data_IF_444537627843
#
_entry.id   IF_444537627843
#
_cell.length_a   1.000
_cell.length_b   1.000
_cell.length_c   1.000
_cell.angle_alpha   90.00
_cell.angle_beta   90.00
_cell.angle_gamma   90.00
#
_symmetry.space_group_name_H-M   'P 1'
#
loop_
_entity.id
_entity.type
_entity.pdbx_description
1 polymer ?
#
# COMPACT_ATOMS: atom_id res chain seq x y z
N UNK A 1 -15.57 -10.31 0.66
CA UNK A 1 -14.82 -10.56 -0.18
C UNK A 1 -13.38 -10.45 1.15
N UNK A 2 -12.64 -11.16 1.00
CA UNK A 2 -11.39 -10.83 2.01
C UNK A 2 -10.13 -10.57 1.12
N UNK A 3 -9.39 -9.45 1.40
CA UNK A 3 -8.06 -9.09 0.68
C UNK A 3 -7.14 -9.06 1.86
N UNK A 4 -5.87 -9.38 1.04
CA UNK A 4 -4.78 -9.19 2.48
C UNK A 4 -3.30 -9.23 1.28
N UNK A 5 -2.98 -8.00 1.48
CA UNK A 5 -1.78 -7.43 1.04
C UNK A 5 -0.59 -7.59 1.30
N UNK A 6 0.47 -8.65 1.27
CA UNK A 6 1.71 -9.06 1.71
C UNK A 6 2.81 -7.73 0.62
N UNK A 7 3.26 -7.68 1.87
CA UNK A 7 4.37 -6.57 1.30
C UNK A 7 5.99 -6.89 2.51
N UNK A 8 6.96 -6.24 2.62
CA UNK A 8 8.32 -6.34 2.57
C UNK A 8 9.72 -5.85 2.04
N UNK A 9 10.44 -5.81 2.32
CA UNK A 9 11.81 -6.02 1.80
C UNK A 9 11.84 -6.97 0.90
N UNK A 10 12.46 -6.34 -0.47
CA UNK A 10 13.03 -6.76 -1.71
C UNK A 10 14.17 -8.28 -1.66
N UNK A 11 13.52 -9.74 -1.81
CA UNK A 11 14.21 -11.02 -1.62
C UNK A 11 13.85 -11.20 -0.15
N UNK A 12 12.74 -11.13 0.21
CA UNK A 12 12.44 -11.77 1.98
C UNK A 12 11.52 -12.60 1.69
N UNK A 13 10.80 -12.94 0.30
CA UNK A 13 9.76 -14.60 0.01
C UNK A 13 8.25 -14.26 0.42
N UNK A 14 8.29 -12.79 -0.40
CA UNK A 14 6.60 -12.70 0.06
C UNK A 14 6.02 -13.21 -1.34
N UNK A 15 6.28 -13.23 -2.10
CA UNK A 15 5.70 -14.21 -3.65
C UNK A 15 5.61 -15.50 -2.99
N UNK A 16 6.40 -16.35 -2.35
CA UNK A 16 6.35 -17.40 -1.97
C UNK A 16 5.44 -17.70 -0.99
N UNK A 17 5.16 -17.00 0.07
CA UNK A 17 4.48 -16.78 1.45
C UNK A 17 3.18 -16.46 0.60
N UNK A 18 3.20 -15.28 -0.45
CA UNK A 18 1.47 -15.05 -1.24
C UNK A 18 0.60 -15.80 -1.91
N UNK A 19 1.62 -16.92 -2.58
CA UNK A 19 1.16 -17.78 -2.94
C UNK A 19 0.92 -18.91 -2.70
N UNK A 20 1.46 -19.19 -1.39
CA UNK A 20 1.01 -20.62 -0.05
C UNK A 20 -0.22 -20.24 0.29
N UNK A 21 0.04 -18.65 1.30
CA UNK A 21 -1.30 -18.49 1.13
C UNK A 21 -3.10 -18.65 0.43
N UNK A 22 -2.52 -18.20 -0.45
CA UNK A 22 -3.28 -18.68 -1.49
C UNK A 22 -3.67 -19.70 -1.83
N UNK A 23 -2.87 -20.85 -2.31
CA UNK A 23 -2.85 -22.40 -2.31
C UNK A 23 -3.44 -22.90 -0.86
N UNK A 24 -3.17 -22.82 0.34
CA UNK A 24 -3.78 -23.18 1.56
C UNK A 24 -4.94 -22.59 1.64
N UNK A 25 -5.38 -21.76 1.27
CA UNK A 25 -7.06 -21.28 1.42
C UNK A 25 -7.79 -21.71 0.42
N UNK A 26 -7.31 -21.99 -0.99
CA UNK A 26 -7.85 -23.07 -2.24
C UNK A 26 -7.95 -24.16 -1.66
N UNK A 27 -6.79 -24.59 -1.23
CA UNK A 27 -7.29 -26.64 -0.03
C UNK A 27 -8.62 -26.48 0.79
N UNK A 28 -8.56 -25.33 1.42
CA UNK A 28 -9.43 -25.53 2.51
C UNK A 28 -11.23 -24.89 1.35
N UNK A 29 -10.96 -25.10 0.07
CA UNK A 29 -12.32 -25.40 -0.70
C UNK A 29 -12.96 -23.72 -0.81
N UNK A 30 -11.62 -22.68 -0.93
CA UNK A 30 -12.20 -21.58 -1.00
C UNK A 30 -11.55 -20.60 -2.53
N UNK A 31 -12.13 -20.22 -3.29
CA UNK A 31 -11.77 -19.94 -4.72
C UNK A 31 -11.47 -18.31 -4.63
N UNK A 32 -10.04 -18.64 -4.64
CA UNK A 32 -9.14 -17.51 -4.13
C UNK A 32 -8.05 -16.83 -5.55
N UNK A 33 -8.16 -15.76 -5.61
CA UNK A 33 -7.40 -15.17 -6.62
C UNK A 33 -5.58 -14.48 -6.64
N UNK A 34 -4.62 -15.22 -6.24
CA UNK A 34 -3.06 -14.19 -6.17
C UNK A 34 -2.76 -13.47 -7.09
N UNK A 35 -2.66 -12.05 -7.17
CA UNK A 35 -2.18 -11.13 -7.93
C UNK A 35 -0.80 -10.76 -7.35
N UNK A 36 -0.09 -10.27 -8.43
CA UNK A 36 1.42 -9.30 -8.51
C UNK A 36 1.23 -8.34 -8.79
N UNK A 37 1.20 -7.20 -8.03
CA UNK A 37 1.77 -6.30 -8.68
C UNK A 37 3.31 -5.16 -9.10
N UNK A 38 3.67 -6.82 -8.31
CA UNK A 38 5.58 -6.37 -9.05
C UNK A 38 5.33 -7.30 -11.01
N UNK A 39 5.84 -6.03 -11.30
CA UNK A 39 6.46 -6.13 -12.69
C UNK A 39 7.28 -7.22 -13.14
N UNK A 40 8.27 -7.74 -11.93
CA UNK A 40 9.25 -9.22 -12.23
C UNK A 40 8.52 -10.49 -12.45
N UNK A 41 7.44 -10.43 -12.32
CA UNK A 41 6.44 -11.93 -13.11
C UNK A 41 6.95 -13.04 -12.18
N UNK A 42 6.63 -12.96 -10.71
CA UNK A 42 7.55 -13.54 -9.57
C UNK A 42 6.62 -14.54 -9.52
N UNK A 43 5.08 -14.47 -9.63
CA UNK A 43 4.17 -15.26 -9.56
C UNK A 43 4.33 -16.59 -10.81
N UNK A 44 4.94 -16.92 -12.13
CA UNK A 44 5.30 -17.37 -12.79
C UNK A 44 5.88 -18.03 -12.17
N UNK A 45 7.38 -17.51 -11.64
CA UNK A 45 8.04 -18.31 -11.31
C UNK A 45 7.90 -19.32 -10.02
N UNK A 46 7.39 -18.42 -9.06
CA UNK A 46 6.54 -19.45 -8.17
C UNK A 46 5.88 -20.40 -7.62
N UNK A 47 5.10 -20.81 -8.95
CA UNK A 47 4.06 -21.43 -9.12
C UNK A 47 5.03 -22.22 -10.54
N UNK A 48 6.00 -22.27 -11.04
CA UNK A 48 6.83 -22.82 -12.06
C UNK A 48 5.42 -22.88 -13.42
N UNK A 49 5.23 -22.75 -13.40
CA UNK A 49 3.79 -21.86 -14.68
C UNK A 49 3.60 -20.86 -15.01
N UNK A 50 3.01 -20.62 -16.82
CA UNK A 50 2.91 -19.64 -17.09
C UNK A 50 1.83 -18.95 -16.13
N UNK A 51 1.53 -17.58 -16.06
CA UNK A 51 0.69 -16.98 -15.71
C UNK A 51 0.70 -15.66 -16.15
N UNK A 52 -0.39 -15.71 -16.96
CA UNK A 52 -0.51 -14.24 -17.35
C UNK A 52 -1.64 -13.19 -17.15
N UNK A 53 -1.70 -12.14 -17.86
CA UNK A 53 -2.60 -10.73 -17.55
C UNK A 53 -4.10 -11.06 -17.00
N UNK A 54 -4.88 -11.94 -17.65
CA UNK A 54 -6.37 -13.10 -17.23
C UNK A 54 -5.89 -13.54 -16.24
N UNK A 55 -6.98 -13.86 -15.04
CA UNK A 55 -6.77 -15.18 -13.84
C UNK A 55 -6.67 -16.69 -14.69
N UNK A 56 -5.93 -17.14 -14.22
CA UNK A 56 -5.76 -18.42 -14.72
C UNK A 56 -5.42 -19.43 -13.33
N UNK A 57 -6.58 -20.73 -14.07
CA UNK A 57 -6.73 -21.80 -12.88
C UNK A 57 -4.81 -22.45 -12.59
N UNK A 58 -5.00 -21.94 -11.05
CA UNK A 58 -2.94 -22.98 -10.99
C UNK A 58 -3.45 -24.43 -10.43
N UNK A 59 -4.98 -24.20 -9.69
CA UNK A 59 -5.43 -25.59 -8.80
C UNK A 59 -6.55 -25.49 -8.71
N UNK A 60 -7.53 -26.35 -8.13
CA UNK A 60 -8.79 -26.20 -8.15
C UNK A 60 -9.09 -24.80 -7.33
N UNK A 61 -9.82 -23.96 -7.48
CA UNK A 61 -10.19 -23.08 -6.52
C UNK A 61 -8.62 -21.59 -6.50
N UNK A 62 -7.61 -22.26 -6.77
CA UNK A 62 -7.12 -21.52 -6.80
C UNK A 62 -6.55 -20.53 -8.31
N UNK A 63 -6.48 -19.36 -8.61
CA UNK A 63 -6.09 -18.34 -9.22
C UNK A 63 -5.17 -17.57 -9.25
N UNK A 64 -4.21 -17.13 -10.69
CA UNK A 64 -2.82 -16.35 -10.57
C UNK A 64 -3.26 -15.61 -11.33
N UNK A 65 -2.88 -14.39 -11.25
CA UNK A 65 -2.60 -13.14 -12.02
C UNK A 65 -1.46 -12.17 -11.84
N UNK A 66 -1.14 -11.78 -13.17
CA UNK A 66 0.31 -10.71 -13.35
C UNK A 66 -0.60 -9.49 -14.25
N UNK A 67 -0.15 -8.34 -14.13
CA UNK A 67 -0.10 -7.41 -14.76
C UNK A 67 0.05 -7.34 -15.67
N UNK A 68 -1.18 -6.54 -16.78
CA UNK A 68 -0.68 -6.30 -17.90
C UNK A 68 -0.37 -4.58 -17.87
N UNK A 69 0.63 -4.53 -18.02
CA UNK A 69 0.97 -2.77 -17.95
C UNK A 69 0.40 -2.29 -18.85
N UNK A 70 0.34 -2.41 -20.65
CA UNK A 70 -0.07 -1.94 -21.48
C UNK A 70 -1.31 -1.67 -21.32
N UNK A 71 -1.94 -2.33 -21.30
CA UNK A 71 -3.76 -2.69 -20.88
C UNK A 71 -4.32 -1.19 -20.44
N UNK A 72 -3.67 -1.29 -18.56
CA UNK A 72 -3.67 -0.35 -17.57
C UNK A 72 -3.27 1.13 -17.88
N UNK A 73 -2.41 1.28 -19.01
CA UNK A 73 -1.77 1.86 -19.28
C UNK A 73 -2.94 2.75 -20.61
N UNK A 74 -3.42 2.25 -21.57
CA UNK A 74 -4.22 2.41 -22.43
C UNK A 74 -6.07 3.06 -21.64
N UNK A 75 -6.35 2.21 -20.72
CA UNK A 75 -7.40 2.27 -19.98
C UNK A 75 -7.41 3.85 -19.10
N UNK A 76 -6.50 3.84 -18.01
CA UNK A 76 -6.56 5.32 -17.46
C UNK A 76 -5.14 6.34 -17.73
N UNK A 77 -4.50 6.04 -18.74
CA UNK A 77 -3.40 6.77 -19.01
C UNK A 77 -3.12 7.51 -20.41
N UNK A 78 -4.28 6.88 -20.96
CA UNK A 78 -3.58 7.25 -22.51
C UNK A 78 -4.51 8.67 -22.78
N UNK A 79 -5.04 9.29 -22.27
CA UNK A 79 -5.46 10.97 -21.90
C UNK A 79 -4.71 12.11 -21.73
N UNK A 80 -3.98 11.27 -20.69
CA UNK A 80 -2.91 11.93 -19.68
C UNK A 80 -1.84 11.97 -19.97
N UNK A 81 -1.52 11.14 -20.34
CA UNK A 81 0.01 10.94 -21.29
C UNK A 81 -0.32 11.69 -22.36
N UNK A 82 -1.04 11.99 -23.43
CA UNK A 82 -1.24 12.22 -24.46
C UNK A 82 -1.19 14.14 -24.18
N UNK A 83 -1.67 14.62 -23.04
CA UNK A 83 -2.00 15.81 -22.66
C UNK A 83 0.13 16.32 -22.38
N UNK A 84 0.20 15.57 -21.44
CA UNK A 84 1.42 15.75 -20.59
C UNK A 84 2.86 15.99 -21.99
N UNK A 85 2.55 14.90 -23.03
CA UNK A 85 3.71 14.43 -24.46
C UNK A 85 3.53 16.31 -24.57
N UNK A 86 2.07 16.49 -25.10
CA UNK A 86 2.06 17.72 -26.21
C UNK A 86 2.33 18.97 -25.03
N UNK A 87 2.33 18.88 -23.84
CA UNK A 87 2.67 20.00 -22.82
C UNK A 87 4.57 19.90 -22.89
N UNK A 88 5.45 18.60 -22.89
CA UNK A 88 6.97 18.49 -23.16
C UNK A 88 7.02 19.39 -24.41
N UNK A 89 6.91 18.60 -25.16
CA UNK A 89 7.15 18.90 -26.76
C UNK A 89 7.00 20.80 -27.12
N UNK A 90 5.58 21.70 -26.19
CA UNK A 90 5.50 22.52 -26.58
C UNK A 90 6.96 23.30 -25.50
N UNK A 91 7.18 22.90 -24.61
CA UNK A 91 8.33 23.51 -23.64
C UNK A 91 9.73 23.03 -24.41
N UNK A 92 9.59 22.66 -25.94
CA UNK A 92 10.94 22.40 -26.62
C UNK A 92 11.73 20.99 -26.22
N UNK A 93 10.61 20.46 -25.76
CA UNK A 93 11.03 18.40 -25.72
C UNK A 93 10.68 17.57 -27.38
N UNK A 94 11.72 16.95 -27.74
CA UNK A 94 11.45 16.31 -29.01
C UNK A 94 10.70 15.35 -28.44
N UNK A 95 9.22 14.97 -29.48
CA UNK A 95 8.12 14.42 -29.06
C UNK A 95 8.12 12.89 -28.75
N UNK A 96 10.08 11.91 -29.17
CA UNK A 96 9.79 10.66 -28.12
C UNK A 96 10.16 10.74 -26.98
N UNK A 97 11.26 11.73 -26.74
CA UNK A 97 11.41 12.12 -25.13
C UNK A 97 10.54 12.62 -24.27
N UNK A 98 9.52 13.42 -25.10
CA UNK A 98 8.17 14.10 -24.25
C UNK A 98 7.56 13.03 -23.90
N UNK A 99 6.81 11.82 -25.15
CA UNK A 99 6.31 10.59 -24.84
C UNK A 99 7.00 10.08 -22.99
N UNK A 100 8.29 9.26 -23.70
CA UNK A 100 9.08 8.85 -22.46
C UNK A 100 8.86 10.00 -20.91
N UNK A 101 9.04 11.03 -20.70
CA UNK A 101 8.52 12.15 -19.46
C UNK A 101 7.23 11.92 -19.25
N UNK A 102 6.27 11.77 -20.06
CA UNK A 102 4.81 11.25 -19.73
C UNK A 102 4.22 10.18 -19.09
N UNK A 103 5.53 9.24 -19.17
CA UNK A 103 5.31 8.23 -18.51
C UNK A 103 5.35 8.11 -16.90
N UNK A 104 4.96 8.89 -16.08
CA UNK A 104 5.16 8.66 -14.58
C UNK A 104 5.93 7.41 -14.10
N UNK A 105 6.80 7.26 -13.22
CA UNK A 105 7.27 6.61 -12.44
C UNK A 105 6.88 6.26 -11.21
N UNK A 106 6.31 4.82 -10.82
CA UNK A 106 5.23 4.26 -10.23
C UNK A 106 3.63 4.01 -10.74
N UNK A 107 3.44 4.77 -12.35
CA UNK A 107 2.05 4.42 -12.68
C UNK A 107 2.04 2.99 -13.17
N UNK A 108 3.07 2.24 -12.84
CA UNK A 108 2.45 0.93 -13.04
C UNK A 108 2.23 -0.42 -11.73
N UNK A 109 3.16 0.13 -10.77
CA UNK A 109 2.39 0.01 -9.34
C UNK A 109 1.07 0.28 -8.86
N UNK A 110 0.36 1.70 -9.64
CA UNK A 110 -0.87 2.21 -9.52
C UNK A 110 -1.52 1.03 -9.98
N UNK A 111 -1.12 0.46 -11.25
CA UNK A 111 -2.35 -0.36 -12.29
C UNK A 111 -2.60 -1.30 -11.24
N UNK A 112 -1.66 -2.00 -10.81
CA UNK A 112 -2.06 -3.12 -10.23
C UNK A 112 -2.97 -3.06 -8.85
N UNK A 113 -2.78 -2.00 -8.70
CA UNK A 113 -3.68 -1.56 -7.53
C UNK A 113 -5.44 -1.37 -7.81
N UNK A 114 -5.32 -0.55 -9.29
CA UNK A 114 -6.47 -0.44 -9.78
C UNK A 114 -7.12 -1.89 -10.19
N UNK A 115 -6.46 -3.06 -10.49
CA UNK A 115 -7.40 -4.59 -10.79
C UNK A 115 -7.79 -4.77 -9.42
N UNK A 116 -7.41 -4.64 -7.95
CA UNK A 116 -8.22 -4.89 -6.92
C UNK A 116 -9.48 -4.37 -6.76
N UNK A 117 -9.68 -3.26 -7.43
CA UNK A 117 -11.05 -2.77 -7.23
C UNK A 117 -12.10 -3.12 -8.24
N UNK A 118 -11.81 -3.87 -9.27
CA UNK A 118 -11.90 -4.92 -10.59
C UNK A 118 -12.45 -5.60 -9.75
N UNK A 119 -11.69 -6.93 -9.33
CA UNK A 119 -11.90 -7.92 -9.16
C UNK A 119 -12.93 -7.82 -7.82
N UNK A 120 -12.77 -7.12 -6.53
CA UNK A 120 -13.63 -6.76 -5.68
C UNK A 120 -15.38 -6.53 -6.17
N UNK A 121 -15.11 -5.57 -7.63
CA UNK A 121 -16.48 -5.04 -7.67
C UNK A 121 -17.30 -6.33 -8.34
N UNK A 122 -16.43 -7.40 -8.82
CA UNK A 122 -16.64 -8.36 -10.05
C UNK A 122 -17.55 -9.45 -8.90
N UNK A 123 -16.57 -9.66 -7.47
CA UNK A 123 -17.47 -10.63 -6.49
C UNK A 123 -16.75 -11.95 -6.59
N UNK A 124 -16.35 -12.28 -7.41
CA UNK A 124 -16.30 -13.99 -8.57
C UNK A 124 -15.20 -14.95 -7.30
N UNK A 125 -14.99 -13.88 -6.26
CA UNK A 125 -14.04 -14.48 -5.55
C UNK A 125 -13.80 -14.55 -3.98
N UNK A 126 -13.55 -15.69 -2.89
CA UNK A 126 -13.56 -15.72 -1.61
C UNK A 126 -12.79 -14.83 -0.99
N UNK A 127 -11.36 -14.50 -1.71
CA UNK A 127 -10.56 -13.87 -0.79
C UNK A 127 -8.91 -13.40 -2.50
N UNK A 128 -8.68 -12.29 -2.20
CA UNK A 128 -7.87 -11.73 -2.54
C UNK A 128 -6.60 -11.40 -2.37
N UNK A 129 -5.60 -12.35 -2.15
CA UNK A 129 -3.91 -12.27 -2.09
C UNK A 129 -3.65 -11.27 -3.17
N UNK A 130 -2.79 -9.94 -2.36
CA UNK A 130 -1.82 -8.82 -3.31
C UNK A 130 -0.47 -9.50 -2.76
N UNK A 131 0.44 -10.21 -4.00
CA UNK A 131 1.94 -9.70 -3.45
C UNK A 131 2.89 -8.64 -3.77
N UNK A 132 2.76 -7.70 -3.29
CA UNK A 132 3.03 -6.22 -3.66
C UNK A 132 4.58 -6.23 -3.62
N UNK A 133 4.94 -5.19 -4.70
CA UNK A 133 6.35 -4.40 -4.47
C UNK A 133 6.75 -4.27 -3.28
N UNK A 134 8.44 -3.89 -3.36
CA UNK A 134 8.94 -3.97 -2.52
C UNK A 134 8.32 -2.60 -1.51
N UNK A 135 8.73 -2.30 -0.18
CA UNK A 135 7.74 -1.74 1.08
C UNK A 135 7.89 -0.34 0.61
N UNK A 136 9.05 0.32 0.15
CA UNK A 136 9.12 1.90 -0.04
C UNK A 136 8.43 2.10 -1.36
N UNK A 137 8.34 1.34 -2.31
CA UNK A 137 7.10 1.42 -3.18
C UNK A 137 5.87 1.08 -3.18
N UNK A 138 5.71 -0.18 -2.75
CA UNK A 138 4.26 0.12 -1.74
C UNK A 138 3.40 0.92 -0.61
N UNK A 139 4.28 1.72 0.56
CA UNK A 139 4.36 2.96 0.85
C UNK A 139 3.68 4.18 0.35
N UNK A 140 4.44 3.84 -1.32
CA UNK A 140 4.27 5.52 -1.70
C UNK A 140 2.86 5.48 -2.82
N UNK A 141 2.66 4.11 -3.22
CA UNK A 141 1.62 4.00 -3.88
C UNK A 141 -0.15 4.14 -2.58
N UNK A 142 -0.09 3.40 -1.71
CA UNK A 142 -0.86 3.69 -0.71
C UNK A 142 -1.03 4.88 0.05
N UNK A 143 0.59 5.66 -0.23
CA UNK A 143 -0.29 7.32 -0.09
C UNK A 143 -0.89 8.28 -0.94
N UNK A 144 -0.73 8.02 -2.67
CA UNK A 144 -1.46 8.62 -3.17
C UNK A 144 -2.93 9.41 -3.15
N UNK A 145 -3.33 8.42 -2.29
CA UNK A 145 -4.81 9.02 -2.25
C UNK A 145 -5.13 10.54 -1.64
N UNK A 146 -4.65 10.03 -0.52
CA UNK A 146 -4.41 11.33 0.17
C UNK A 146 -3.64 12.77 -0.74
N UNK A 147 -2.80 12.23 -1.53
CA UNK A 147 -2.30 13.34 -2.21
C UNK A 147 -2.62 13.72 -3.42
N UNK A 148 -3.74 12.87 -4.32
CA UNK A 148 -4.43 13.24 -5.38
C UNK A 148 -6.02 13.97 -4.56
N UNK A 149 -6.42 13.20 -3.67
CA UNK A 149 -7.64 14.45 -3.17
C UNK A 149 -7.73 15.36 -2.86
N UNK A 150 -5.99 16.18 -2.20
CA UNK A 150 -6.30 17.46 -2.55
C UNK A 150 -5.93 18.09 -3.26
N UNK A 151 -4.56 17.75 -4.54
CA UNK A 151 -5.25 17.99 -5.86
C UNK A 151 -6.97 18.36 -6.39
N UNK A 152 -7.10 17.10 -6.24
CA UNK A 152 -8.95 17.51 -7.28
C UNK A 152 -9.52 17.80 -6.55
N UNK A 153 -9.74 17.92 -5.52
CA UNK A 153 -10.64 18.51 -4.52
C UNK A 153 -10.27 20.28 -4.59
N UNK A 154 -9.58 20.73 -4.52
CA UNK A 154 -9.07 22.32 -4.44
C UNK A 154 -8.58 22.54 -5.68
N UNK A 155 -7.53 22.28 -6.36
CA UNK A 155 -6.91 22.94 -7.55
C UNK A 155 -7.20 22.59 -8.82
N UNK A 156 -8.50 21.04 -9.44
CA UNK A 156 -8.61 21.04 -10.33
C UNK A 156 -9.67 21.56 -10.69
N UNK A 157 -11.01 21.98 -9.81
CA UNK A 157 -11.96 22.76 -10.50
C UNK A 157 -12.12 24.00 -10.48
N UNK A 158 -10.56 24.42 -10.44
CA UNK A 158 -10.05 26.59 -10.65
C UNK A 158 -9.14 25.82 -11.76
N UNK A 159 -8.86 25.10 -11.43
CA UNK A 159 -8.21 24.90 -13.30
C UNK A 159 -9.31 24.60 -14.91
N UNK A 160 -9.78 23.77 -14.52
CA UNK A 160 -11.06 23.53 -15.16
C UNK A 160 -11.93 24.48 -15.68
N UNK A 161 -12.41 25.40 -14.50
CA UNK A 161 -13.22 26.64 -14.96
C UNK A 161 -12.32 27.58 -15.14
N UNK A 162 -11.07 28.28 -15.37
CA UNK A 162 -10.14 28.68 -16.15
C UNK A 162 -9.73 28.40 -17.75
N UNK A 163 -8.95 26.82 -17.67
CA UNK A 163 -9.32 26.48 -19.35
C UNK A 163 -10.56 26.84 -19.47
N UNK A 164 -11.57 26.63 -19.47
CA UNK A 164 -13.28 26.77 -20.02
C UNK A 164 -13.34 28.87 -20.76
N UNK A 165 -12.60 29.43 -19.44
CA UNK A 165 -12.76 30.28 -19.89
C UNK A 165 -11.85 31.18 -20.83
N UNK A 166 -10.69 30.54 -20.95
CA UNK A 166 -9.44 30.93 -21.69
C UNK A 166 -9.37 30.15 -23.01
N UNK A 167 -9.68 29.06 -23.26
CA UNK A 167 -10.09 28.29 -24.25
C UNK A 167 -10.29 28.98 -25.94
N UNK A 168 -11.65 30.11 -25.42
CA UNK A 168 -11.86 31.04 -26.86
C UNK A 168 -11.01 31.87 -27.04
N UNK A 169 -10.08 32.47 -26.26
CA UNK A 169 -9.22 33.21 -26.46
C UNK A 169 -8.29 32.56 -26.95
N UNK A 170 -7.92 31.15 -26.63
CA UNK A 170 -6.53 31.13 -27.35
C UNK A 170 -6.87 30.66 -28.59
N UNK A 171 -7.89 30.20 -29.08
CA UNK A 171 -8.25 29.50 -30.13
C UNK A 171 -8.13 30.54 -31.69
N UNK A 172 -8.11 31.84 -31.04
CA UNK A 172 -8.03 33.24 -31.71
C UNK A 172 -6.42 33.56 -32.15
N UNK A 173 -5.65 33.60 -31.22
CA UNK A 173 -4.14 33.78 -31.02
C UNK A 173 -3.65 32.54 -31.29
N UNK A 174 -3.29 32.31 -32.73
CA UNK A 174 -2.40 31.62 -33.39
C UNK A 174 -0.99 31.33 -32.84
N UNK A 175 -0.60 31.53 -31.60
CA UNK A 175 0.32 31.75 -31.39
C UNK A 175 1.24 30.49 -30.37
N UNK A 176 2.13 30.43 -30.47
CA UNK A 176 2.97 28.82 -29.80
C UNK A 176 3.31 29.76 -28.60
N UNK A 177 3.03 30.53 -28.09
CA UNK A 177 3.27 31.46 -26.95
C UNK A 177 2.50 31.09 -25.52
N UNK A 178 1.06 30.45 -25.42
CA UNK A 178 0.77 29.89 -24.52
C UNK A 178 1.04 28.19 -24.45
N UNK A 179 0.88 27.95 -23.55
CA UNK A 179 1.00 26.75 -22.42
C UNK A 179 -0.02 25.50 -23.80
N UNK A 180 -0.05 24.53 -24.20
CA UNK A 180 -1.64 23.85 -24.58
C UNK A 180 -2.54 23.67 -23.34
N UNK A 181 -3.87 24.12 -22.98
CA UNK A 181 -4.73 24.06 -22.37
C UNK A 181 -5.27 22.31 -22.76
N UNK A 182 -5.61 21.97 -20.98
CA UNK A 182 -6.06 20.19 -21.13
C UNK A 182 -7.10 20.60 -21.88
N UNK A 183 -7.59 19.36 -22.37
CA UNK A 183 -9.13 19.21 -23.01
C UNK A 183 -9.98 18.60 -21.93
N UNK A 184 -11.54 18.51 -21.87
CA UNK A 184 -12.09 17.58 -21.30
C UNK A 184 -11.93 16.15 -20.85
N UNK A 185 -11.39 15.77 -22.13
CA UNK A 185 -11.05 14.38 -22.05
C UNK A 185 -10.28 14.29 -20.98
N UNK A 186 -9.08 14.61 -20.93
CA UNK A 186 -7.90 15.11 -20.05
C UNK A 186 -8.50 14.70 -18.29
N UNK A 187 -9.46 16.14 -18.43
CA UNK A 187 -9.97 15.94 -17.00
C UNK A 187 -11.08 14.75 -16.65
N UNK A 188 -11.61 14.37 -17.52
CA UNK A 188 -12.61 13.31 -17.69
C UNK A 188 -11.86 12.68 -17.08
N UNK A 189 -10.40 11.80 -17.40
CA UNK A 189 -9.18 11.02 -17.35
C UNK A 189 -9.02 10.95 -15.85
N UNK A 190 -8.76 12.08 -15.59
CA UNK A 190 -7.92 12.16 -14.00
C UNK A 190 -9.10 11.77 -13.30
N UNK A 191 -10.30 12.77 -13.67
CA UNK A 191 -11.33 12.27 -12.50
C UNK A 191 -11.75 10.87 -12.19
N UNK A 192 -11.68 10.32 -13.51
CA UNK A 192 -11.96 8.49 -13.52
C UNK A 192 -10.59 7.76 -12.99
N UNK A 193 -9.11 8.24 -12.97
CA UNK A 193 -8.21 7.84 -12.16
C UNK A 193 -8.40 7.97 -10.77
N UNK A 194 -8.54 9.28 -10.24
CA UNK A 194 -8.78 9.51 -8.91
C UNK A 194 -10.23 8.78 -8.10
N UNK A 195 -11.08 8.57 -8.77
CA UNK A 195 -12.01 7.63 -8.57
C UNK A 195 -11.88 6.14 -7.86
N UNK A 196 -11.31 5.52 -9.06
CA UNK A 196 -10.44 4.64 -9.06
C UNK A 196 -9.64 4.04 -7.90
N UNK A 197 -8.75 5.16 -7.57
CA UNK A 197 -7.73 5.10 -6.37
C UNK A 197 -8.26 5.10 -5.01
N UNK A 198 -8.95 6.00 -4.90
CA UNK A 198 -10.24 6.37 -3.70
C UNK A 198 -10.92 4.78 -3.69
N UNK A 199 -11.32 4.56 -4.75
CA UNK A 199 -12.41 3.20 -4.32
C UNK A 199 -10.87 1.82 -4.13
N UNK A 200 -9.71 2.02 -4.18
CA UNK A 200 -8.73 1.11 -4.02
C UNK A 200 -8.40 1.09 -2.52
N UNK A 201 -8.03 2.50 -1.87
CA UNK A 201 -7.89 3.13 -0.75
C UNK A 201 -9.17 2.60 0.41
N UNK A 202 -10.49 2.49 -0.14
CA UNK A 202 -11.82 2.36 0.11
C UNK A 202 -11.52 1.07 0.89
N UNK A 203 -11.42 -0.08 -0.10
CA UNK A 203 -11.28 -1.51 -0.16
C UNK A 203 -10.25 -1.99 0.95
N UNK A 204 -9.17 -1.42 0.96
CA UNK A 204 -7.67 -2.00 1.86
C UNK A 204 -8.06 -1.52 2.80
N UNK A 205 -8.81 0.02 3.10
CA UNK A 205 -8.65 0.33 4.65
C UNK A 205 -9.61 -0.18 5.63
N UNK A 206 -10.82 -0.71 5.06
CA UNK A 206 -12.01 -1.67 5.33
C UNK A 206 -10.83 -2.99 6.53
N UNK A 207 -11.10 -2.23 7.84
CA UNK A 207 -10.72 -3.22 8.63
C UNK A 207 -11.14 -4.78 8.79
N UNK A 208 -12.61 -4.91 8.56
CA UNK A 208 -13.08 -6.14 8.63
C UNK A 208 -12.88 -6.87 7.48
N UNK A 209 -12.44 -6.19 6.28
CA UNK A 209 -12.10 -7.32 5.20
C UNK A 209 -10.54 -7.55 4.49
N UNK A 210 -10.01 -6.71 5.16
CA UNK A 210 -8.85 -6.20 4.56
C UNK A 210 -7.31 -5.77 5.78
N UNK A 211 -6.71 -6.36 5.38
CA UNK A 211 -5.06 -6.57 6.05
C UNK A 211 -3.88 -6.70 5.22
N UNK A 212 -3.12 -5.79 5.84
CA UNK A 212 -1.82 -6.25 5.60
C UNK A 212 -0.89 -7.34 6.01
N UNK A 213 0.08 -7.89 5.40
CA UNK A 213 1.28 -8.94 6.13
C UNK A 213 2.48 -8.57 5.84
N UNK A 214 3.25 -8.40 6.70
CA UNK A 214 4.43 -7.73 6.82
C UNK A 214 5.19 -9.34 6.47
N UNK A 215 6.08 -8.91 5.53
CA UNK A 215 6.91 -10.60 5.40
C UNK A 215 8.35 -10.10 5.51
N UNK A 216 9.09 -10.49 6.75
CA UNK A 216 10.21 -10.52 7.09
C UNK A 216 11.55 -11.61 7.24
N UNK A 217 12.90 -11.00 7.01
CA UNK A 217 14.14 -11.96 7.48
C UNK A 217 14.23 -11.70 8.88
N UNK A 218 15.03 -12.57 9.51
CA UNK A 218 15.37 -12.40 10.90
C UNK A 218 17.20 -11.68 10.13
N UNK A 219 17.16 -10.52 10.28
CA UNK A 219 18.07 -9.86 9.90
C UNK A 219 17.87 -8.23 9.93
N UNK A 220 19.16 -7.78 10.88
CA UNK A 220 19.13 -6.11 11.19
C UNK A 220 18.13 -5.21 9.86
N UNK A 221 19.03 -5.07 8.60
CA UNK A 221 18.19 -4.65 7.73
C UNK A 221 17.15 -4.42 7.74
N UNK A 222 16.99 -6.04 7.93
CA UNK A 222 15.20 -5.89 7.09
C UNK A 222 14.05 -5.07 8.09
N UNK A 223 14.27 -5.91 9.26
CA UNK A 223 13.20 -5.72 10.65
C UNK A 223 13.40 -4.07 10.67
N UNK A 224 14.63 -3.48 10.23
CA UNK A 224 14.76 -1.84 10.93
C UNK A 224 13.56 -1.02 9.30
N UNK A 225 13.50 -1.96 8.34
CA UNK A 225 12.76 -1.46 6.60
C UNK A 225 11.20 -1.65 7.62
N UNK A 226 10.64 -3.05 7.63
CA UNK A 226 9.72 -3.48 8.89
C UNK A 226 9.25 -2.70 9.28
N UNK A 227 9.74 -2.31 10.56
CA UNK A 227 9.54 -1.10 11.42
C UNK A 227 9.02 -0.15 11.09
N UNK A 228 9.80 0.60 9.71
CA UNK A 228 9.02 2.02 9.41
C UNK A 228 7.90 1.71 8.25
N UNK A 229 7.78 0.14 7.91
CA UNK A 229 6.70 0.14 6.89
C UNK A 229 5.35 0.09 7.74
N UNK A 230 5.35 -0.41 9.54
CA UNK A 230 4.52 -0.76 9.89
C UNK A 230 4.18 0.81 10.36
N UNK A 231 5.00 1.98 10.67
CA UNK A 231 4.72 2.88 11.69
C UNK A 231 4.07 3.49 10.17
N UNK A 232 4.00 3.53 8.47
CA UNK A 232 3.46 4.06 7.58
C UNK A 232 2.34 3.67 7.61
N UNK A 233 2.35 2.18 7.23
CA UNK A 233 0.62 1.69 7.07
C UNK A 233 -0.16 2.16 8.25
N UNK A 234 0.06 2.12 9.54
CA UNK A 234 -0.78 2.62 10.38
C UNK A 234 -0.91 4.18 10.35
N UNK A 235 -0.13 4.83 9.99
CA UNK A 235 -0.57 6.13 9.64
C UNK A 235 -1.62 6.62 8.30
N UNK A 236 -1.59 5.52 7.68
CA UNK A 236 -2.48 5.77 6.44
C UNK A 236 -3.55 4.70 6.66
N UNK A 237 -3.98 4.59 7.83
CA UNK A 237 -5.30 3.39 7.95
C UNK A 237 -4.84 1.61 7.55
N UNK A 238 -4.30 1.63 7.07
CA UNK A 238 -3.78 0.62 7.01
C UNK A 238 -3.73 -0.86 8.03
N UNK A 239 -4.37 -2.00 8.04
CA UNK A 239 -4.59 -2.69 9.34
C UNK A 239 -3.55 -3.66 9.28
N UNK A 240 -2.21 -3.73 9.56
CA UNK A 240 -1.48 -4.88 10.05
C UNK A 240 -1.72 -5.85 10.76
N UNK A 241 -2.01 -7.44 10.33
CA UNK A 241 -2.77 -8.82 11.43
C UNK A 241 -1.73 -9.66 11.34
N UNK A 242 -0.39 -9.65 10.53
CA UNK A 242 0.73 -10.47 11.14
C UNK A 242 1.80 -10.28 10.41
N UNK A 243 2.78 -10.97 11.36
CA UNK A 243 4.22 -10.62 10.36
C UNK A 243 4.48 -12.12 10.43
N UNK A 244 5.04 -12.41 9.46
CA UNK A 244 5.47 -13.28 8.96
C UNK A 244 7.20 -13.76 8.65
N UNK A 245 7.75 -14.10 9.45
CA UNK A 245 9.28 -14.43 9.46
C UNK A 245 9.94 -15.55 8.68
N UNK A 246 10.17 -15.13 7.66
CA UNK A 246 10.42 -16.43 6.78
C UNK A 246 12.50 -16.78 7.16
N UNK A 247 12.65 -17.94 6.17
CA UNK A 247 13.33 -18.98 6.30
C UNK A 247 14.58 -18.68 7.47
N UNK A 248 13.65 -18.56 8.72
CA UNK A 248 14.71 -19.27 10.09
C UNK A 248 15.20 -20.11 9.64
N UNK A 249 16.62 -20.35 10.06
CA UNK A 249 17.35 -21.65 9.99
C UNK A 249 16.57 -22.93 11.10
N UNK A 250 16.23 -23.87 10.55
CA UNK A 250 16.12 -25.58 11.51
C UNK A 250 16.76 -25.48 12.30
N UNK A 251 16.77 -26.21 13.86
CA UNK A 251 17.31 -26.75 15.01
C UNK A 251 18.26 -27.29 14.39
N UNK A 252 18.13 -28.32 13.47
CA UNK A 252 18.72 -29.33 12.70
C UNK A 252 20.22 -28.89 12.29
N UNK A 253 20.08 -27.89 11.91
CA UNK A 253 21.44 -27.58 11.10
C UNK A 253 22.20 -27.19 12.21
N UNK A 254 23.06 -27.94 12.76
CA UNK A 254 24.26 -27.85 13.59
C UNK A 254 25.50 -27.97 13.72
N UNK A 255 25.76 -27.80 12.20
CA UNK A 255 27.65 -27.55 11.76
C UNK A 255 27.83 -25.77 12.67
N UNK A 256 28.85 -26.15 12.76
CA UNK A 256 29.62 -24.89 14.17
C UNK A 256 29.77 -23.61 13.18
N UNK A 257 29.58 -23.53 11.47
CA UNK A 257 30.03 -22.54 10.85
C UNK A 257 28.72 -21.88 10.76
N UNK A 258 27.73 -22.15 11.57
CA UNK A 258 25.96 -21.82 11.12
C UNK A 258 25.75 -21.39 13.10
N UNK A 259 26.98 -21.55 14.00
CA UNK A 259 26.50 -20.82 15.48
C UNK A 259 26.30 -19.36 15.24
N UNK A 260 27.04 -18.84 15.12
CA UNK A 260 26.66 -17.28 15.18
C UNK A 260 25.38 -17.15 14.12
N UNK A 261 24.96 -17.18 13.09
CA UNK A 261 23.97 -17.33 12.56
C UNK A 261 22.73 -17.15 13.43
N UNK A 262 22.27 -18.76 13.90
CA UNK A 262 21.50 -18.86 15.08
C UNK A 262 21.63 -18.34 16.15
N UNK A 263 22.24 -17.82 16.42
CA UNK A 263 22.49 -16.72 17.70
C UNK A 263 22.40 -14.99 16.88
N UNK A 264 22.32 -14.88 16.13
CA UNK A 264 21.71 -13.46 15.44
C UNK A 264 20.44 -13.93 15.13
N UNK A 265 19.94 -15.21 14.83
CA UNK A 265 18.69 -15.08 14.40
C UNK A 265 17.55 -14.89 15.68
N UNK A 266 18.23 -15.71 16.75
CA UNK A 266 17.48 -15.50 17.96
C UNK A 266 17.32 -14.45 18.43
N UNK A 267 18.56 -13.28 18.69
CA UNK A 267 18.82 -12.16 19.00
C UNK A 267 17.20 -11.22 17.79
N UNK A 268 17.44 -11.72 16.50
CA UNK A 268 16.52 -10.71 15.70
C UNK A 268 14.98 -11.11 15.77
N UNK A 269 14.85 -12.46 16.09
CA UNK A 269 13.48 -13.08 16.90
C UNK A 269 12.72 -12.43 18.30
N UNK A 270 13.85 -11.97 18.64
CA UNK A 270 13.51 -10.93 20.03
C UNK A 270 13.13 -10.03 19.54
N UNK A 271 13.81 -9.17 18.84
CA UNK A 271 14.09 -7.70 18.57
C UNK A 271 12.42 -7.97 17.64
N UNK A 272 11.77 -8.59 16.51
CA UNK A 272 10.88 -8.53 16.37
C UNK A 272 9.46 -8.72 17.12
N UNK A 273 9.56 -9.79 17.72
CA UNK A 273 8.55 -10.13 19.14
C UNK A 273 8.13 -8.81 19.51
N UNK A 274 9.18 -8.34 20.15
CA UNK A 274 9.35 -7.23 20.68
C UNK A 274 8.66 -5.67 19.76
N UNK A 275 9.27 -5.47 18.53
CA UNK A 275 8.64 -4.71 18.13
C UNK A 275 7.34 -4.22 17.65
N UNK A 276 7.01 -5.89 16.76
CA UNK A 276 5.36 -5.94 16.90
C UNK A 276 4.08 -6.63 17.37
N UNK A 277 4.75 -6.75 18.36
CA UNK A 277 3.63 -7.16 19.47
C UNK A 277 2.62 -5.79 19.73
N UNK A 278 1.51 -6.27 20.29
CA UNK A 278 0.52 -7.32 20.04
C UNK A 278 0.21 -8.17 18.84
N UNK A 279 0.96 -7.68 17.51
CA UNK A 279 0.42 -8.24 16.61
C UNK A 279 1.16 -9.77 16.43
N UNK A 280 0.70 -11.12 15.56
CA UNK A 280 0.82 -12.56 15.49
C UNK A 280 1.99 -12.47 14.72
N UNK A 281 2.83 -13.46 15.29
CA UNK A 281 3.96 -13.64 14.35
C UNK A 281 4.06 -15.16 14.11
N UNK A 282 3.98 -15.21 12.86
CA UNK A 282 4.05 -16.22 12.00
C UNK A 282 5.76 -16.91 11.52
N UNK A 283 5.88 -18.20 11.73
CA UNK A 283 7.23 -18.12 11.33
C UNK A 283 7.65 -19.69 10.19
N UNK A 284 8.60 -19.18 9.40
CA UNK A 284 8.72 -20.58 8.63
C UNK A 284 10.18 -20.38 8.36
N UNK A 285 10.46 -21.74 8.64
CA UNK A 285 11.97 -22.63 8.41
C UNK A 285 12.54 -22.19 7.01
N UNK A 286 13.82 -22.18 6.81
CA UNK A 286 14.27 -22.32 5.57
C UNK A 286 14.38 -23.89 5.12
N UNK A 287 14.09 -24.09 4.04
CA UNK A 287 13.42 -25.34 3.56
C UNK A 287 15.08 -25.87 3.12
N UNK A 288 15.13 -27.06 2.73
CA UNK A 288 16.40 -27.86 2.21
C UNK A 288 16.30 -27.61 0.77
N UNK A 289 15.23 -26.96 -0.05
CA UNK A 289 15.12 -26.92 -1.24
C UNK A 289 14.77 -25.60 -1.59
N UNK A 290 14.20 -24.99 -2.84
CA UNK A 290 14.09 -23.40 -3.57
C UNK A 290 12.39 -24.07 -3.32
N UNK A 291 11.65 -22.70 -2.96
CA UNK A 291 10.29 -22.80 -2.83
C UNK A 291 9.54 -22.91 -3.99
N UNK A 292 9.06 -23.21 -5.59
CA UNK A 292 8.71 -23.24 -6.46
C UNK A 292 7.56 -24.18 -6.88
N UNK A 293 6.51 -24.52 -7.66
CA UNK A 293 5.62 -24.83 -7.71
C UNK A 293 4.70 -25.46 -6.81
N UNK A 294 3.54 -26.47 -6.95
CA UNK A 294 2.26 -26.66 -5.82
C UNK A 294 2.87 -27.52 -4.75
N UNK A 295 3.51 -28.28 -4.67
CA UNK A 295 3.79 -28.88 -3.54
C UNK A 295 5.02 -28.07 -2.69
N UNK A 296 5.91 -27.59 -3.28
CA UNK A 296 6.72 -26.50 -2.32
C UNK A 296 6.11 -25.62 -1.64
N UNK A 297 5.20 -24.86 -2.50
CA UNK A 297 4.31 -23.64 -1.62
C UNK A 297 3.34 -24.07 -1.09
N UNK A 298 2.89 -25.63 -1.35
CA UNK A 298 1.76 -26.33 0.01
C UNK A 298 2.56 -26.60 1.15
N UNK A 299 3.62 -27.28 0.75
CA UNK A 299 5.00 -27.48 2.64
C UNK A 299 5.08 -26.00 3.19
N UNK A 300 4.95 -24.86 2.41
CA UNK A 300 5.63 -23.63 3.19
C UNK A 300 3.94 -22.97 3.78
N UNK A 301 3.04 -22.90 2.93
CA UNK A 301 1.42 -22.77 3.68
C UNK A 301 1.16 -23.73 5.00
N UNK A 302 1.86 -25.17 4.97
CA UNK A 302 1.78 -26.06 6.37
C UNK A 302 2.32 -25.06 7.17
N UNK A 303 3.82 -25.21 6.97
CA UNK A 303 5.02 -24.51 7.98
C UNK A 303 4.51 -23.08 8.80
N UNK A 304 3.83 -22.19 7.93
CA UNK A 304 3.51 -20.66 8.29
C UNK A 304 2.42 -20.68 9.34
N UNK A 305 1.17 -21.39 8.36
CA UNK A 305 -0.13 -21.26 9.68
C UNK A 305 -0.70 -22.52 10.40
N UNK A 306 0.90 -23.43 9.93
CA UNK A 306 0.42 -24.64 10.99
C UNK A 306 -1.54 -25.03 11.79
N UNK A 307 -2.07 -25.14 11.03
CA UNK A 307 -3.32 -25.29 10.65
C UNK A 307 -4.34 -24.03 11.23
N UNK A 308 -4.09 -22.56 10.95
CA UNK A 308 -4.88 -22.31 10.99
C UNK A 308 -5.61 -21.59 9.70
N UNK A 309 -6.55 -21.29 9.78
CA UNK A 309 -6.74 -20.74 8.82
C UNK A 309 -6.49 -19.45 8.44
N UNK A 310 -5.62 -19.76 6.75
CA UNK A 310 -5.00 -18.57 6.17
C UNK A 310 -5.83 -17.27 5.88
N UNK A 311 -7.12 -17.32 5.86
CA UNK A 311 -8.36 -15.99 5.48
C UNK A 311 -8.39 -15.05 6.79
N UNK A 312 -7.79 -16.02 8.32
CA UNK A 312 -8.40 -15.03 9.18
C UNK A 312 -7.99 -13.90 9.17
N UNK A 313 -8.43 -13.12 9.57
CA UNK A 313 -8.31 -11.82 10.55
C UNK A 313 -7.44 -11.91 11.86
N UNK A 314 -5.92 -12.11 12.17
CA UNK A 314 -5.29 -12.50 13.03
C UNK A 314 -5.10 -11.30 14.39
N UNK A 315 -5.39 -10.27 13.79
CA UNK A 315 -5.37 -8.72 14.91
C UNK A 315 -5.96 -7.62 14.54
N UNK A 316 -6.37 -6.86 15.18
CA UNK A 316 -7.17 -5.81 15.12
C UNK A 316 -7.21 -4.49 15.90
N UNK A 317 -6.32 -3.81 15.12
CA UNK A 317 -5.95 -2.55 16.05
C UNK A 317 -6.01 -1.50 15.21
N UNK A 318 -7.14 -0.37 16.06
CA UNK A 318 -7.32 0.52 15.11
C UNK A 318 -6.55 1.77 15.08
N UNK A 319 -5.80 2.33 13.70
CA UNK A 319 -5.07 3.24 13.48
C UNK A 319 -5.17 4.94 14.26
N UNK A 320 -6.69 5.25 14.43
CA UNK A 320 -6.82 6.07 14.72
C UNK A 320 -7.93 5.93 15.91
N UNK A 321 -8.11 7.01 16.85
CA UNK A 321 -9.34 7.37 17.41
C UNK A 321 -9.71 8.72 17.70
N UNK A 322 -10.45 8.93 18.14
CA UNK A 322 -11.30 10.39 18.25
C UNK A 322 -12.15 10.04 19.82
N UNK A 323 -11.48 10.27 20.72
CA UNK A 323 -11.85 10.33 21.96
C UNK A 323 -12.71 11.50 22.59
N UNK A 324 -13.29 11.95 23.20
CA UNK A 324 -14.14 12.99 24.19
C UNK A 324 -13.32 13.61 25.36
N UNK A 325 -12.83 14.77 25.21
CA UNK A 325 -12.12 15.01 26.80
C UNK A 325 -12.56 16.35 27.26
N UNK A 326 -12.53 16.75 28.64
CA UNK A 326 -13.34 18.04 28.94
C UNK A 326 -13.00 18.70 28.54
N UNK A 327 -13.31 19.77 27.97
CA UNK A 327 -13.29 21.41 26.96
C UNK A 327 -12.90 20.83 25.51
N UNK A 328 -12.98 19.57 24.85
CA UNK A 328 -12.66 19.40 23.82
C UNK A 328 -12.36 17.93 23.21
N UNK A 329 -11.89 17.49 22.08
CA UNK A 329 -11.48 16.33 21.87
C UNK A 329 -9.62 15.99 21.36
N UNK A 330 -9.22 15.16 22.01
CA UNK A 330 -8.64 14.14 21.71
C UNK A 330 -8.05 13.06 20.33
N UNK A 331 -7.58 13.39 19.24
CA UNK A 331 -6.95 12.55 18.03
C UNK A 331 -6.15 12.17 18.49
N UNK A 332 -6.29 10.29 18.77
CA UNK A 332 -5.04 9.79 18.97
C UNK A 332 -4.82 8.90 18.17
N UNK A 333 -3.53 8.83 17.57
CA UNK A 333 -3.36 8.08 16.36
C UNK A 333 -2.08 6.79 17.01
N UNK A 334 -2.23 5.46 16.38
CA UNK A 334 -1.32 4.65 16.58
C UNK A 334 -0.21 4.62 15.39
N UNK A 335 1.12 5.10 16.10
CA UNK A 335 2.27 5.58 15.36
C UNK A 335 3.38 4.55 15.95
N UNK A 336 3.48 3.22 15.86
CA UNK A 336 4.15 2.56 16.19
C UNK A 336 5.63 2.32 16.05
N UNK A 337 6.37 2.89 17.01
CA UNK A 337 8.12 2.75 16.63
C UNK A 337 8.40 3.96 16.07
N UNK A 338 7.49 5.59 15.99
CA UNK A 338 7.60 6.53 15.54
C UNK A 338 8.63 7.33 16.46
N UNK A 339 9.92 8.23 15.78
CA UNK A 339 10.84 8.77 17.40
C UNK A 339 9.88 9.95 16.86
N UNK A 340 9.83 10.56 18.00
CA UNK A 340 9.52 11.92 18.27
C UNK A 340 9.84 12.92 17.46
N UNK A 341 11.08 13.04 17.11
CA UNK A 341 12.00 14.05 16.63
C UNK A 341 11.35 13.91 15.11
N UNK A 342 10.97 13.23 14.51
CA UNK A 342 10.38 12.65 13.33
C UNK A 342 8.91 13.22 12.73
N UNK A 343 8.34 13.55 13.84
CA UNK A 343 6.91 13.81 13.91
C UNK A 343 6.06 15.49 14.01
N UNK A 344 5.90 15.92 12.40
CA UNK A 344 5.41 17.50 12.42
C UNK A 344 3.61 17.01 12.27
N UNK A 345 3.53 18.10 13.19
CA UNK A 345 1.56 18.59 13.43
C UNK A 345 1.61 19.95 12.67
N UNK A 346 0.38 19.71 11.45
CA UNK A 346 -0.32 21.37 11.53
C UNK A 346 -1.57 21.36 11.69
N UNK A 347 -2.67 22.33 11.59
CA UNK A 347 -4.00 22.15 11.41
C UNK A 347 -4.28 23.20 10.58
N UNK A 348 -5.41 23.19 10.13
CA UNK A 348 -6.26 23.90 8.97
C UNK A 348 -7.36 23.70 8.94
N UNK A 349 -8.63 24.90 9.67
CA UNK A 349 -10.13 24.17 9.23
C UNK A 349 -9.95 22.47 9.69
N UNK A 350 -10.56 21.61 8.86
CA UNK A 350 -10.83 19.94 9.11
C UNK A 350 -9.84 19.76 9.53
N UNK A 351 -8.73 20.00 8.55
CA UNK A 351 -7.60 19.18 8.20
C UNK A 351 -6.53 19.16 8.91
N UNK A 352 -6.06 18.34 9.49
CA UNK A 352 -5.36 17.75 10.32
C UNK A 352 -3.97 17.51 9.74
N UNK A 353 -3.09 17.89 9.13
CA UNK A 353 -1.71 17.28 8.52
C UNK A 353 -0.68 16.91 9.46
N UNK A 354 -0.10 15.84 9.58
CA UNK A 354 0.46 14.90 10.12
C UNK A 354 1.98 14.44 8.94
N UNK A 355 2.84 14.55 9.49
CA UNK A 355 4.31 14.15 8.84
C UNK A 355 5.24 13.50 9.54
N UNK A 356 5.19 12.26 9.18
CA UNK A 356 6.34 11.41 10.00
C UNK A 356 7.77 10.92 9.25
N UNK A 357 8.37 11.58 9.21
CA UNK A 357 9.69 11.27 7.91
C UNK A 357 9.36 11.90 6.71
N UNK A 358 9.53 11.15 5.49
CA UNK A 358 8.94 11.58 4.63
C UNK A 358 7.89 11.56 4.18
N UNK A 359 6.83 10.77 5.00
CA UNK A 359 5.67 10.52 4.91
C UNK A 359 4.48 11.59 5.57
N UNK A 360 3.38 12.14 4.87
CA UNK A 360 2.81 13.16 5.05
C UNK A 360 1.08 12.29 4.87
N UNK A 361 0.06 12.56 5.98
CA UNK A 361 -0.92 12.28 5.89
C UNK A 361 -2.19 13.34 6.03
N UNK A 362 -2.69 13.55 5.76
CA UNK A 362 -4.31 14.71 5.55
C UNK A 362 -5.13 13.45 6.31
N UNK A 363 -5.65 14.05 8.05
CA UNK A 363 -6.71 13.52 8.10
C UNK A 363 -7.64 14.55 8.35
N UNK A 364 -8.96 14.01 7.63
CA UNK A 364 -9.90 14.89 7.56
C UNK A 364 -11.08 14.79 9.12
N UNK A 365 -10.98 15.83 9.82
CA UNK A 365 -11.66 16.31 11.16
C UNK A 365 -13.31 15.90 10.80
N UNK A 366 -14.10 15.29 12.13
CA UNK A 366 -15.16 15.95 11.37
C UNK A 366 -15.65 17.37 11.78
N UNK A 367 -17.07 18.16 11.15
CA UNK A 367 -16.95 19.60 11.13
C UNK A 367 -17.08 19.94 12.84
N UNK A 368 -17.56 18.92 13.22
CA UNK A 368 -17.88 19.79 14.75
C UNK A 368 -16.03 20.07 15.64
N UNK A 369 -15.21 19.59 14.97
CA UNK A 369 -13.46 19.99 15.20
C UNK A 369 -13.21 20.80 14.61
N UNK A 370 -13.64 21.12 13.34
CA UNK A 370 -12.71 22.20 12.46
C UNK A 370 -12.50 23.30 12.66
N UNK A 371 -13.40 24.15 13.99
CA UNK A 371 -13.11 25.21 14.66
C UNK A 371 -12.26 25.12 15.75
N UNK A 372 -12.12 23.75 15.96
CA UNK A 372 -11.45 24.11 17.14
C UNK A 372 -9.57 23.68 16.92
N UNK A 373 -8.88 24.57 17.94
CA UNK A 373 -7.47 24.70 17.49
C UNK A 373 -6.79 23.22 17.75
N UNK A 374 -5.46 22.66 17.18
CA UNK A 374 -4.49 21.97 18.08
C UNK A 374 -3.91 22.76 18.76
N UNK A 375 -4.35 22.38 20.30
CA UNK A 375 -4.00 22.98 21.37
C UNK A 375 -2.23 22.21 21.99
N UNK A 376 -1.98 21.14 21.22
CA UNK A 376 -0.82 20.76 21.13
C UNK A 376 -0.43 19.02 21.33
N UNK A 377 0.30 18.15 20.40
CA UNK A 377 0.62 17.13 20.13
C UNK A 377 1.71 16.00 21.05
N UNK A 378 1.62 15.26 21.18
CA UNK A 378 2.58 14.11 21.96
C UNK A 378 2.37 12.88 21.56
N UNK A 379 3.95 12.31 21.26
CA UNK A 379 3.51 11.45 21.50
C UNK A 379 3.89 10.59 22.93
N UNK A 380 3.74 9.67 23.38
CA UNK A 380 3.26 9.10 24.39
C UNK A 380 4.15 7.56 24.60
N UNK A 381 4.67 6.58 25.77
CA UNK A 381 5.20 5.73 25.76
C UNK A 381 4.49 4.77 25.61
N UNK A 382 3.26 4.40 24.91
CA UNK A 382 2.67 4.09 24.49
C UNK A 382 2.54 3.54 22.80
N UNK A 383 3.52 5.06 21.94
CA UNK A 383 3.79 4.97 20.91
C UNK A 383 2.36 5.55 20.09
N UNK A 384 1.53 5.92 20.75
CA UNK A 384 0.88 6.80 20.21
C UNK A 384 0.23 8.73 20.17
N UNK A 385 0.37 8.65 18.92
CA UNK A 385 0.49 10.52 18.74
C UNK A 385 -1.34 10.89 19.11
N UNK A 386 -0.93 11.53 20.77
CA UNK A 386 -1.98 12.13 21.15
C UNK A 386 -2.30 13.76 20.41
N UNK A 387 -3.25 14.40 19.91
CA UNK A 387 -3.28 15.54 19.25
C UNK A 387 -4.76 16.28 19.78
N UNK A 388 -4.41 17.14 20.74
CA UNK A 388 -5.15 17.80 21.66
C UNK A 388 -5.80 19.03 20.88
N UNK A 389 -7.39 19.30 20.74
CA UNK A 389 -8.07 19.41 19.91
C UNK A 389 -9.37 20.59 20.82
N UNK A 390 -9.15 21.92 21.14
CA UNK A 390 -9.35 23.11 22.13
C UNK A 390 -10.01 24.06 21.51
N UNK A 391 -10.66 25.08 22.35
CA UNK A 391 -10.86 26.31 22.36
C UNK A 391 -10.09 27.16 22.66
N UNK A 392 -9.62 28.33 22.59
CA UNK A 392 -8.83 28.55 23.28
C UNK A 392 -9.07 29.89 24.42
N UNK A 393 -10.03 29.01 24.85
CA UNK A 393 -11.08 29.77 26.05
C UNK A 393 -10.98 29.13 27.14
N UNK A 394 -10.29 27.63 27.63
CA UNK A 394 -10.71 26.83 28.67
C UNK A 394 -8.95 26.40 28.64
N UNK A 395 -8.21 27.31 29.97
CA UNK A 395 -7.07 26.87 30.31
C UNK A 395 -7.86 26.36 31.72
#
# INVERSE_FOLDING_TARGET
MRTILYTGKGGVGKTSVAAATALKAARAGKKVLVMSTDPAHSLSDAFDAEVGPEPREMATGLFAQEMDQGRMLEEYWAEIGEYLATFYEWQGTDSLTAEELAMLPGVDELFGLLMVRRHYNEGLYDALILDAAPTGETLRLLSLPDQISWYVEKIFPIQRRAAKIVRPFARRTRTNALPPLPEDSFFGALQRLYEAVIGVEEILTDAERASVRLVVNAEKMVIAEARRAYTYLNLYDYGVDAVVVNRLLPEEVSDPYFEKWREAQERHLAAIEDSFSPIPIFKARLFDREMYGLGALGALGEDVFEGEDPLSLFFRGAAHEVVKRNGGYEVVLNLPLAERENVDLSKKGAELLIRVGNFRRNVLLPDSMARLKAMGAKIEDDNKLRVRLGDDGVS
#
